data_IF_566340695928
#
_entry.id   IF_566340695928
#
_cell.length_a   1.000
_cell.length_b   1.000
_cell.length_c   1.000
_cell.angle_alpha   90.00
_cell.angle_beta   90.00
_cell.angle_gamma   90.00
#
_symmetry.space_group_name_H-M   'P 1'
#
loop_
_entity.id
_entity.type
_entity.pdbx_description
1 polymer ?
#
# COMPACT_ATOMS: atom_id res chain seq x y z
N UNK A 1 -5.26 42.35 45.26
CA UNK A 1 -4.74 42.89 43.89
C UNK A 1 -4.15 41.82 43.30
N UNK A 2 -5.09 41.32 42.45
CA UNK A 2 -4.75 40.01 41.24
C UNK A 2 -3.76 40.36 40.30
N UNK A 3 -2.61 40.94 39.90
CA UNK A 3 -1.67 41.13 38.76
C UNK A 3 -2.27 39.74 37.93
N UNK A 4 -2.30 41.20 36.56
CA UNK A 4 -2.86 39.98 35.16
C UNK A 4 -1.61 39.33 34.92
N UNK A 5 -1.65 37.59 34.65
CA UNK A 5 -1.44 37.11 33.97
C UNK A 5 -1.12 37.45 32.55
N UNK A 6 -0.08 37.80 31.67
CA UNK A 6 0.60 38.01 30.64
C UNK A 6 0.02 36.95 29.50
N UNK A 7 -0.50 36.76 28.23
CA UNK A 7 -0.47 35.64 27.32
C UNK A 7 0.91 35.24 27.20
N UNK A 8 1.12 33.95 26.91
CA UNK A 8 1.98 33.07 26.21
C UNK A 8 2.23 33.39 25.16
N UNK A 9 2.97 34.31 24.16
CA UNK A 9 3.29 34.24 22.80
C UNK A 9 3.40 32.71 22.30
N UNK A 10 2.37 32.42 21.55
CA UNK A 10 2.57 31.12 20.67
C UNK A 10 3.88 31.74 19.67
N UNK A 11 4.57 30.58 19.50
CA UNK A 11 6.58 30.68 18.51
C UNK A 11 5.89 30.70 17.35
N UNK A 12 6.67 31.58 16.65
CA UNK A 12 5.85 31.89 15.09
C UNK A 12 6.43 30.65 14.31
N UNK A 13 7.20 29.74 14.77
CA UNK A 13 7.54 28.49 14.24
C UNK A 13 6.59 27.56 14.49
N UNK A 14 5.83 27.54 15.05
CA UNK A 14 4.27 26.58 15.49
C UNK A 14 3.53 27.21 14.06
N UNK A 15 3.36 28.29 14.41
CA UNK A 15 1.67 28.80 13.30
C UNK A 15 2.46 28.70 11.20
N UNK A 16 4.04 28.78 11.31
CA UNK A 16 4.45 28.07 9.69
C UNK A 16 4.18 26.87 9.31
N UNK A 17 4.42 25.82 10.86
CA UNK A 17 4.22 24.44 10.39
C UNK A 17 2.86 24.04 10.28
N UNK A 18 1.95 24.46 11.14
CA UNK A 18 0.23 24.62 10.48
C UNK A 18 -0.15 24.92 9.22
N UNK A 19 0.49 26.24 9.04
CA UNK A 19 0.00 26.65 7.36
C UNK A 19 0.25 26.10 6.81
N UNK A 20 1.42 24.93 6.46
CA UNK A 20 2.47 24.26 5.67
C UNK A 20 1.24 22.60 5.85
N UNK A 21 0.75 22.57 7.02
CA UNK A 21 -0.34 21.49 7.27
C UNK A 21 -1.46 21.69 6.33
N UNK A 22 -1.90 22.72 6.30
CA UNK A 22 -3.23 23.09 6.54
C UNK A 22 -3.18 23.52 4.23
N UNK A 23 -2.08 23.68 4.30
CA UNK A 23 -1.81 23.91 2.67
C UNK A 23 -1.38 22.32 2.28
N UNK A 24 -1.13 21.72 2.74
CA UNK A 24 -1.34 20.11 2.58
C UNK A 24 -2.44 19.32 2.36
N UNK A 25 -2.94 19.35 3.49
CA UNK A 25 -4.63 18.89 3.35
C UNK A 25 -5.32 19.30 2.22
N UNK A 26 -5.38 20.95 1.79
CA UNK A 26 -6.21 21.63 1.20
C UNK A 26 -5.67 20.79 -0.39
N UNK A 27 -4.47 20.36 -0.70
CA UNK A 27 -3.94 19.90 -2.04
C UNK A 27 -4.26 18.46 -2.06
N UNK A 28 -4.89 17.84 -1.09
CA UNK A 28 -4.80 16.94 -1.23
C UNK A 28 -6.41 16.14 -1.09
N UNK A 29 -7.20 17.20 -0.30
CA UNK A 29 -9.01 17.47 -0.53
C UNK A 29 -8.92 17.88 -1.70
N UNK A 30 -8.53 18.96 -2.35
CA UNK A 30 -8.83 19.15 -3.97
C UNK A 30 -8.36 17.98 -4.91
N UNK A 31 -6.79 17.35 -4.68
CA UNK A 31 -6.95 16.41 -5.23
C UNK A 31 -7.97 15.11 -5.62
N UNK A 32 -8.48 14.47 -4.10
CA UNK A 32 -9.21 13.23 -4.34
C UNK A 32 -10.67 14.03 -5.15
N UNK A 33 -11.21 15.30 -4.66
CA UNK A 33 -12.51 15.53 -5.44
C UNK A 33 -12.15 15.93 -7.32
N UNK A 34 -11.30 15.81 -7.49
CA UNK A 34 -10.65 15.87 -8.91
C UNK A 34 -11.10 14.76 -9.39
N UNK A 35 -10.36 13.64 -8.79
CA UNK A 35 -10.39 12.20 -8.97
C UNK A 35 -11.90 11.52 -9.18
N UNK A 36 -12.59 11.96 -8.20
CA UNK A 36 -14.14 11.62 -7.74
C UNK A 36 -14.86 12.87 -8.60
N UNK A 37 -14.57 13.59 -9.42
CA UNK A 37 -15.10 14.74 -10.47
C UNK A 37 -15.34 14.51 -11.96
N UNK A 38 -13.64 13.01 -12.26
CA UNK A 38 -13.29 12.45 -13.17
C UNK A 38 -13.90 11.42 -12.88
N UNK A 39 -14.81 10.64 -11.60
CA UNK A 39 -15.32 9.72 -12.54
C UNK A 39 -16.33 9.37 -13.56
N UNK A 40 -16.62 9.13 -14.38
CA UNK A 40 -17.36 8.82 -15.24
C UNK A 40 -18.94 9.10 -14.70
N UNK A 41 -20.04 9.68 -14.89
CA UNK A 41 -21.41 9.57 -15.27
C UNK A 41 -21.49 8.61 -16.44
N UNK A 42 -21.03 7.81 -16.60
CA UNK A 42 -21.56 6.55 -17.20
C UNK A 42 -22.52 5.61 -16.94
N UNK A 43 -23.63 6.27 -17.53
CA UNK A 43 -25.01 5.43 -17.67
C UNK A 43 -25.63 5.07 -18.99
N UNK A 44 -24.61 4.14 -19.39
CA UNK A 44 -25.74 3.24 -21.07
C UNK A 44 -26.60 4.29 -21.80
N UNK A 45 -25.89 4.38 -23.09
CA UNK A 45 -26.73 3.46 -23.94
C UNK A 45 -25.70 3.05 -25.27
N UNK A 46 -26.00 1.71 -26.26
CA UNK A 46 -25.30 1.38 -27.07
C UNK A 46 -25.60 1.92 -28.30
N UNK A 47 -24.81 2.43 -29.26
CA UNK A 47 -24.75 3.09 -31.15
C UNK A 47 -24.18 2.22 -31.53
N UNK A 48 -24.90 1.22 -31.88
CA UNK A 48 -24.08 0.06 -32.75
C UNK A 48 -23.81 1.00 -34.01
N UNK A 49 -22.63 0.37 -34.30
CA UNK A 49 -21.25 0.53 -35.45
C UNK A 49 -20.18 0.19 -35.45
N UNK A 50 -19.99 -0.98 -35.62
CA UNK A 50 -18.83 -1.87 -35.43
C UNK A 50 -17.78 -1.11 -34.11
N UNK A 51 -18.44 -1.14 -33.18
CA UNK A 51 -18.12 -0.44 -31.89
C UNK A 51 -16.88 -2.27 -31.06
N UNK A 52 -15.66 -1.71 -31.29
CA UNK A 52 -14.80 -3.00 -30.53
C UNK A 52 -15.35 -3.02 -29.40
N UNK A 53 -15.97 -3.51 -28.38
CA UNK A 53 -16.28 -3.61 -27.31
C UNK A 53 -15.19 -3.97 -26.67
N UNK A 54 -14.00 -4.29 -26.76
CA UNK A 54 -13.04 -4.89 -26.29
C UNK A 54 -12.53 -3.21 -25.85
N UNK A 55 -12.32 -2.15 -26.45
CA UNK A 55 -11.44 -0.57 -26.23
C UNK A 55 -12.49 -0.36 -25.20
N UNK A 56 -13.95 -0.11 -24.64
CA UNK A 56 -14.74 -0.21 -24.02
C UNK A 56 -14.16 -1.09 -22.39
N UNK A 57 -13.99 -2.59 -22.65
CA UNK A 57 -13.78 -3.08 -21.70
C UNK A 57 -12.74 -3.13 -20.93
N UNK A 58 -11.67 -2.35 -21.81
CA UNK A 58 -10.31 -1.80 -21.36
C UNK A 58 -10.51 -0.86 -20.15
N UNK A 59 -11.65 0.25 -21.03
CA UNK A 59 -11.41 1.81 -20.00
C UNK A 59 -12.39 1.11 -18.80
N UNK A 60 -13.14 0.18 -18.93
CA UNK A 60 -14.25 -0.10 -17.71
C UNK A 60 -13.43 -1.12 -16.77
N UNK A 61 -12.30 -1.75 -17.00
CA UNK A 61 -10.91 -2.56 -16.26
C UNK A 61 -10.18 -1.41 -15.40
N UNK A 62 -10.27 -0.36 -16.15
CA UNK A 62 -9.34 0.65 -15.41
C UNK A 62 -9.95 1.29 -14.30
N UNK A 63 -11.14 2.01 -13.95
CA UNK A 63 -11.61 2.64 -13.05
C UNK A 63 -11.84 1.74 -12.14
N UNK A 64 -12.65 0.54 -11.77
CA UNK A 64 -13.12 0.29 -10.72
C UNK A 64 -11.58 -0.65 -9.93
N UNK A 65 -10.83 -0.71 -10.84
CA UNK A 65 -9.35 -1.50 -10.68
C UNK A 65 -8.11 -0.02 -9.59
N UNK A 66 -8.24 1.14 -10.48
CA UNK A 66 -7.97 2.78 -9.72
C UNK A 66 -8.68 2.41 -8.48
N UNK A 67 -9.89 2.18 -8.06
CA UNK A 67 -10.83 2.78 -6.75
C UNK A 67 -10.11 1.95 -5.47
N UNK A 68 -9.79 0.68 -6.28
CA UNK A 68 -9.55 -0.48 -4.90
C UNK A 68 -8.24 0.20 -4.85
N UNK A 69 -7.23 0.61 -5.92
CA UNK A 69 -5.81 0.99 -5.86
C UNK A 69 -5.73 2.15 -4.71
N UNK A 70 -6.59 2.68 -4.98
CA UNK A 70 -6.42 4.13 -4.24
C UNK A 70 -7.46 4.08 -2.75
N UNK A 71 -7.81 3.01 -2.81
CA UNK A 71 -8.47 2.58 -1.15
C UNK A 71 -7.38 1.98 -0.47
N UNK A 72 -6.60 0.70 -1.00
CA UNK A 72 -5.61 1.15 -0.13
C UNK A 72 -4.42 1.80 0.30
N UNK A 73 -4.20 2.56 -1.05
CA UNK A 73 -3.33 3.53 -0.84
C UNK A 73 -3.92 4.59 1.06
N UNK A 74 -4.99 4.82 0.87
CA UNK A 74 -5.67 5.13 2.07
C UNK A 74 -5.45 4.40 3.32
N UNK A 75 -5.78 3.33 3.15
CA UNK A 75 -5.21 2.26 4.24
C UNK A 75 -3.79 2.11 5.30
N UNK A 76 -2.88 2.31 3.82
CA UNK A 76 -1.48 2.59 4.13
C UNK A 76 -1.28 3.39 4.74
N UNK A 77 -1.34 5.08 4.15
CA UNK A 77 -1.60 6.52 4.65
C UNK A 77 -2.42 6.54 6.53
N UNK A 78 -3.20 5.44 6.49
CA UNK A 78 -3.76 6.00 7.99
C UNK A 78 -3.22 5.22 9.06
N UNK A 79 -2.14 4.04 8.93
CA UNK A 79 -1.58 3.11 9.26
C UNK A 79 -0.46 3.90 10.15
N UNK A 80 0.14 4.06 8.74
CA UNK A 80 1.29 5.62 8.59
C UNK A 80 1.36 6.52 9.64
N UNK A 81 0.62 7.51 9.39
CA UNK A 81 -0.45 8.24 10.75
C UNK A 81 -0.71 8.04 11.87
N UNK A 82 -1.43 7.03 12.18
CA UNK A 82 -1.08 6.18 13.48
C UNK A 82 0.08 5.89 14.13
N UNK A 83 0.85 5.63 13.63
CA UNK A 83 2.13 5.19 13.82
C UNK A 83 3.28 6.22 14.00
N UNK A 84 2.96 7.73 13.38
CA UNK A 84 3.68 8.46 13.40
C UNK A 84 3.38 9.48 14.80
N UNK A 85 1.73 9.68 15.05
CA UNK A 85 0.90 9.67 16.38
C UNK A 85 2.01 9.25 17.72
N UNK A 86 1.75 7.79 17.62
CA UNK A 86 2.13 6.60 18.24
C UNK A 86 3.68 7.24 18.88
N UNK A 87 4.66 7.53 18.11
CA UNK A 87 6.25 7.63 17.85
C UNK A 87 6.05 9.01 18.32
N UNK A 88 5.29 10.10 18.17
CA UNK A 88 4.94 11.20 18.47
C UNK A 88 5.06 11.76 20.06
N UNK A 89 3.92 10.79 20.06
CA UNK A 89 3.36 10.44 21.65
C UNK A 89 4.47 10.01 22.22
N UNK A 90 5.15 8.52 21.99
CA UNK A 90 5.93 8.25 22.78
C UNK A 90 7.58 9.06 23.46
N UNK A 91 7.77 10.60 22.14
CA UNK A 91 9.06 10.96 22.34
C UNK A 91 8.68 12.39 23.18
N UNK A 92 7.34 13.19 23.19
CA UNK A 92 6.90 13.87 23.77
C UNK A 92 6.56 13.63 25.12
N UNK A 93 6.03 12.37 25.08
CA UNK A 93 5.69 12.09 26.96
C UNK A 93 6.60 12.17 27.59
N UNK A 94 8.03 11.52 27.54
CA UNK A 94 9.06 11.46 28.54
C UNK A 94 9.47 10.33 29.56
N UNK A 95 8.22 10.28 30.28
CA UNK A 95 7.81 9.15 31.23
C UNK A 95 8.46 7.58 30.69
N UNK A 96 9.34 6.78 31.37
CA UNK A 96 9.69 5.84 31.45
C UNK A 96 8.32 4.44 31.10
N UNK A 97 7.37 4.69 31.41
CA UNK A 97 6.16 3.84 31.05
C UNK A 97 5.81 3.69 29.25
N UNK A 98 6.44 5.45 28.82
CA UNK A 98 5.63 5.85 27.13
C UNK A 98 7.00 4.78 26.38
N UNK A 99 7.95 5.35 26.74
CA UNK A 99 9.54 4.54 25.90
C UNK A 99 9.54 3.06 25.90
N UNK A 100 8.95 2.69 26.93
CA UNK A 100 9.01 1.02 27.45
C UNK A 100 7.81 0.56 26.19
N UNK A 101 6.44 1.35 26.23
CA UNK A 101 5.78 1.30 25.44
C UNK A 101 5.96 1.06 23.77
N UNK A 102 6.58 2.17 23.46
CA UNK A 102 7.40 2.37 21.85
C UNK A 102 8.46 1.74 21.86
N UNK A 103 9.38 1.36 22.68
CA UNK A 103 9.88 -0.15 22.50
C UNK A 103 9.31 -1.29 22.42
N UNK A 104 8.55 -1.52 23.59
CA UNK A 104 8.06 -2.95 23.48
C UNK A 104 6.99 -2.86 22.01
N UNK A 105 6.72 -2.25 21.26
CA UNK A 105 5.83 -1.93 20.40
C UNK A 105 6.44 -1.87 18.54
N UNK A 106 7.80 -1.52 19.24
CA UNK A 106 8.99 -1.33 18.11
C UNK A 106 7.88 -0.55 17.12
N UNK A 107 7.90 0.62 17.35
CA UNK A 107 6.69 1.59 16.79
C UNK A 107 7.59 2.47 15.85
N UNK A 108 8.94 2.81 15.73
CA UNK A 108 10.19 3.45 15.41
C UNK A 108 10.23 2.09 13.79
N UNK A 109 10.26 1.15 13.72
CA UNK A 109 9.80 -0.16 12.88
C UNK A 109 8.87 -0.20 12.11
N UNK A 110 7.79 -0.12 13.07
CA UNK A 110 6.53 -0.26 12.22
C UNK A 110 6.46 1.30 11.29
N UNK A 111 6.46 2.43 11.55
CA UNK A 111 6.37 3.75 10.79
C UNK A 111 7.48 3.50 9.76
N UNK A 112 8.76 3.02 9.93
CA UNK A 112 9.76 2.76 9.00
C UNK A 112 8.67 1.88 7.77
N UNK A 113 8.55 0.13 8.27
CA UNK A 113 7.64 -0.25 7.13
C UNK A 113 6.17 0.29 6.84
N UNK A 114 5.75 1.14 7.33
CA UNK A 114 4.25 1.70 6.99
C UNK A 114 4.68 2.83 5.89
N UNK A 115 5.88 3.42 6.09
CA UNK A 115 6.15 4.34 5.15
C UNK A 115 7.29 3.62 3.83
N UNK A 116 7.76 2.63 3.83
CA UNK A 116 7.55 1.47 2.43
C UNK A 116 6.66 1.40 1.94
N UNK A 117 5.80 0.92 2.72
CA UNK A 117 4.64 0.29 2.11
C UNK A 117 3.40 1.36 1.26
N UNK A 118 3.47 2.34 2.03
CA UNK A 118 2.90 3.67 1.40
C UNK A 118 3.93 4.56 0.01
N UNK A 119 4.72 4.29 0.06
CA UNK A 119 5.75 4.73 -0.76
C UNK A 119 5.56 3.73 -1.98
N UNK A 120 5.49 2.44 -1.82
CA UNK A 120 5.39 1.25 -2.85
C UNK A 120 4.17 1.30 -3.67
N UNK A 121 3.18 1.75 -2.61
CA UNK A 121 1.26 2.14 -2.96
C UNK A 121 1.29 3.44 -3.66
N UNK A 122 1.94 4.63 -3.40
CA UNK A 122 1.83 5.73 -4.24
C UNK A 122 2.96 5.50 -5.54
N UNK A 123 4.16 4.50 -5.72
CA UNK A 123 4.40 3.59 -6.94
C UNK A 123 3.62 2.96 -7.70
N UNK A 124 3.25 1.97 -6.95
CA UNK A 124 1.92 1.38 -8.10
C UNK A 124 0.93 2.09 -8.53
N UNK A 125 0.43 2.77 -7.92
CA UNK A 125 -1.05 3.77 -8.01
C UNK A 125 -0.03 4.75 -9.65
N UNK A 126 0.78 5.76 -9.79
CA UNK A 126 1.51 6.09 -10.44
C UNK A 126 1.84 5.15 -11.96
N UNK A 127 2.57 3.97 -11.83
CA UNK A 127 2.30 3.21 -12.97
C UNK A 127 1.14 2.86 -13.42
N UNK A 128 -0.09 2.26 -12.61
CA UNK A 128 -1.21 1.97 -12.97
C UNK A 128 -1.83 3.58 -13.75
N UNK A 129 -1.95 4.75 -13.34
CA UNK A 129 -2.12 5.77 -13.96
C UNK A 129 -1.90 5.78 -15.06
N UNK A 130 -0.31 5.51 -15.21
CA UNK A 130 0.30 5.99 -16.47
C UNK A 130 0.39 4.72 -17.51
N UNK A 131 0.36 3.93 -17.35
CA UNK A 131 0.52 3.13 -17.72
C UNK A 131 -0.68 2.43 -18.97
N UNK A 132 -0.26 1.78 -19.79
CA UNK A 132 -1.06 1.17 -20.84
C UNK A 132 -2.34 0.32 -20.59
N UNK A 133 -3.67 0.15 -20.70
CA UNK A 133 -4.20 -0.56 -20.25
C UNK A 133 -4.35 -1.90 -20.66
N UNK A 134 -3.68 -2.13 -21.37
CA UNK A 134 -3.43 -3.98 -21.85
C UNK A 134 -2.32 -4.47 -21.21
N UNK A 135 -1.26 -3.77 -20.83
CA UNK A 135 -0.06 -3.90 -20.10
C UNK A 135 -0.64 -4.10 -18.61
N UNK A 136 -1.39 -3.17 -17.73
CA UNK A 136 -1.81 -3.23 -16.81
C UNK A 136 -2.66 -4.76 -16.68
N UNK A 137 -3.32 -4.88 -17.67
CA UNK A 137 -4.14 -6.23 -17.32
C UNK A 137 -3.23 -7.60 -17.30
N UNK A 138 -2.37 -7.46 -18.54
CA UNK A 138 -1.51 -8.88 -18.70
C UNK A 138 -0.78 -8.98 -17.23
N UNK A 139 -0.16 -7.43 -16.72
CA UNK A 139 0.33 -8.05 -15.44
C UNK A 139 -0.68 -8.35 -14.32
N UNK A 140 -1.86 -8.19 -14.36
CA UNK A 140 -2.45 -8.38 -13.11
C UNK A 140 -3.48 -9.68 -13.68
N UNK A 141 -3.04 -10.02 -14.45
CA UNK A 141 -3.49 -11.76 -14.99
C UNK A 141 -2.14 -12.92 -15.27
N UNK A 142 -1.39 -11.74 -14.81
CA UNK A 142 0.21 -12.80 -14.30
C UNK A 142 0.29 -13.15 -13.57
N UNK A 143 -0.61 -12.71 -12.09
CA UNK A 143 -0.31 -12.65 -11.21
C UNK A 143 -1.69 -13.79 -10.23
N UNK A 144 -2.41 -13.64 -11.02
CA UNK A 144 -3.70 -13.98 -10.83
C UNK A 144 -3.53 -15.92 -11.02
N UNK A 145 -3.00 -15.97 -12.58
CA UNK A 145 -2.50 -17.54 -12.95
C UNK A 145 -1.37 -18.10 -12.42
N UNK A 146 -0.58 -17.08 -11.75
CA UNK A 146 0.95 -17.40 -11.00
C UNK A 146 -0.15 -17.87 -9.52
N UNK A 147 -0.89 -17.52 -9.03
CA UNK A 147 -1.57 -18.09 -7.44
C UNK A 147 -2.61 -19.21 -8.25
N UNK A 148 -2.79 -19.01 -9.41
CA UNK A 148 -3.93 -20.67 -9.58
C UNK A 148 -3.12 -21.89 -9.68
N UNK A 149 -1.51 -21.67 -10.47
CA UNK A 149 -0.48 -22.89 -10.71
C UNK A 149 0.27 -22.75 -9.35
N UNK A 150 -0.13 -21.96 -8.52
CA UNK A 150 0.78 -22.51 -7.45
C UNK A 150 -0.22 -23.37 -6.65
N UNK A 151 -1.83 -23.36 -6.40
CA UNK A 151 -2.88 -24.22 -6.16
C UNK A 151 -3.02 -25.20 -6.70
N UNK A 152 -2.89 -25.31 -8.36
CA UNK A 152 -3.01 -26.52 -8.85
C UNK A 152 -2.05 -27.18 -8.40
N UNK A 153 -0.59 -26.86 -8.31
CA UNK A 153 0.70 -27.46 -8.38
C UNK A 153 0.07 -28.21 -6.53
N UNK A 154 -0.33 -27.37 -5.39
CA UNK A 154 -0.51 -27.90 -3.76
C UNK A 154 -1.64 -29.13 -4.30
N UNK A 155 -2.69 -28.94 -5.01
CA UNK A 155 -3.67 -29.97 -5.20
C UNK A 155 -3.02 -31.31 -5.73
N UNK A 156 -2.43 -31.28 -6.76
CA UNK A 156 -1.55 -32.31 -7.40
C UNK A 156 -0.77 -32.75 -6.48
N UNK A 157 0.18 -32.19 -5.58
CA UNK A 157 1.31 -33.02 -4.69
C UNK A 157 -0.28 -33.94 -3.66
N UNK A 158 -1.41 -33.27 -3.01
CA UNK A 158 -2.53 -34.04 -2.49
C UNK A 158 -2.56 -35.38 -3.03
N UNK A 159 -2.79 -34.95 -4.38
CA UNK A 159 -3.75 -36.54 -5.38
C UNK A 159 -2.69 -37.51 -5.76
N UNK A 160 -1.04 -36.96 -5.70
CA UNK A 160 -0.31 -38.19 -5.92
C UNK A 160 0.73 -37.87 -5.12
N UNK A 161 0.38 -38.60 -3.29
CA UNK A 161 1.24 -38.60 -2.54
C UNK A 161 2.14 -39.95 -2.39
N UNK A 162 2.53 -40.61 -4.00
CA UNK A 162 3.12 -41.81 -3.60
C UNK A 162 4.00 -42.13 -4.66
N UNK A 163 4.47 -41.00 -5.33
CA UNK A 163 6.20 -40.94 -5.83
C UNK A 163 7.34 -40.22 -4.94
N UNK A 164 7.12 -39.86 -3.68
CA UNK A 164 8.23 -39.20 -2.53
C UNK A 164 8.90 -40.54 -1.87
N UNK A 165 8.50 -42.15 -2.16
CA UNK A 165 8.51 -43.11 -1.29
C UNK A 165 9.75 -43.90 -2.31
N UNK A 166 10.98 -43.80 -3.00
CA UNK A 166 11.63 -44.39 -3.14
C UNK A 166 13.16 -43.88 -2.45
N UNK A 167 13.25 -44.47 -1.30
CA UNK A 167 14.76 -44.42 -0.73
C UNK A 167 16.18 -44.32 -1.39
N UNK A 168 16.51 -43.51 -0.97
CA UNK A 168 18.03 -43.98 -1.27
C UNK A 168 19.21 -42.47 -0.51
N UNK A 169 19.89 -42.81 0.38
CA UNK A 169 20.55 -41.53 1.58
C UNK A 169 21.80 -41.28 0.06
N UNK A 170 22.91 -40.26 0.46
CA UNK A 170 23.93 -39.48 0.79
C UNK A 170 23.92 -38.79 0.60
N UNK A 171 24.43 -38.35 1.77
CA UNK A 171 25.06 -36.91 2.92
C UNK A 171 26.31 -36.37 2.35
N UNK A 172 26.17 -35.27 1.44
CA UNK A 172 27.72 -34.25 1.71
C UNK A 172 27.17 -32.73 1.95
N UNK A 173 27.64 -32.59 3.27
CA UNK A 173 28.08 -30.91 3.78
C UNK A 173 29.21 -30.39 3.07
N UNK A 174 28.60 -29.16 2.57
CA UNK A 174 29.56 -27.75 2.46
C UNK A 174 28.68 -26.58 2.02
N UNK A 175 29.27 -25.46 3.12
CA UNK A 175 28.15 -24.74 3.68
C UNK A 175 28.72 -23.65 2.83
N UNK A 176 27.95 -22.75 2.30
CA UNK A 176 27.84 -21.45 1.42
C UNK A 176 26.49 -20.23 2.31
N UNK A 177 26.92 -19.51 3.07
CA UNK A 177 26.49 -18.41 3.58
C UNK A 177 25.69 -17.16 2.31
N UNK A 178 24.54 -18.25 1.86
CA UNK A 178 23.80 -17.57 0.89
C UNK A 178 23.01 -16.50 1.64
N UNK A 179 23.14 -15.15 1.52
CA UNK A 179 22.00 -13.97 2.39
C UNK A 179 20.99 -14.18 1.33
N UNK A 180 19.95 -14.91 1.29
CA UNK A 180 18.59 -15.00 0.95
C UNK A 180 17.72 -13.30 1.04
N UNK A 181 18.06 -12.45 0.07
CA UNK A 181 17.12 -11.37 -0.31
C UNK A 181 15.90 -11.82 0.12
N UNK A 182 15.59 -10.70 1.31
CA UNK A 182 14.28 -11.45 1.16
C UNK A 182 13.58 -10.26 0.26
N UNK A 183 12.91 -11.21 -0.87
CA UNK A 183 11.94 -10.82 -1.95
C UNK A 183 10.93 -10.75 -1.06
N UNK A 184 10.44 -9.66 -0.55
CA UNK A 184 9.18 -9.25 -0.12
C UNK A 184 8.49 -9.60 -1.21
N UNK A 185 7.64 -10.63 -1.10
CA UNK A 185 6.82 -11.58 -2.12
C UNK A 185 5.14 -10.39 -2.35
N UNK A 186 5.65 -9.22 -2.70
CA UNK A 186 4.45 -8.04 -2.56
C UNK A 186 2.93 -8.38 -3.39
N UNK A 187 2.40 -8.74 -2.48
CA UNK A 187 0.99 -8.82 -3.07
C UNK A 187 -0.13 -7.75 -3.67
N UNK A 188 0.62 -6.49 -3.50
CA UNK A 188 -0.16 -5.27 -3.09
C UNK A 188 -0.32 -4.65 -4.30
N UNK A 189 1.31 -4.96 -4.98
CA UNK A 189 1.04 -4.30 -6.87
C UNK A 189 0.49 -5.27 -7.39
N UNK A 190 -0.35 -6.84 -6.94
CA UNK A 190 -0.76 -7.88 -7.59
C UNK A 190 -2.34 -8.31 -6.88
N UNK A 191 -2.99 -6.89 -6.40
CA UNK A 191 -4.09 -6.68 -6.02
C UNK A 191 -4.79 -5.66 -6.75
#
# INVERSE_FOLDING_TARGET
MVKPTKPESISPKTDQSISRQIELQLEIDQSVDQIFSCAPKVHRKPSSSTDDNYLKNLKSFRFPNLLVKVGFLIHELSFLFDGLADLIRGLKLSQKKYRRKARKFNTRGKVTEYTASTTESIECLIKWIKGHELTNIQEEWDVELTGMDEVLAEVTKLINPTSASESGEEVEDEGGLAAEDVKINNAFCRQ
#
